data_IF_829962856858
#
_entry.id   IF_829962856858
#
_cell.length_a   1.000
_cell.length_b   1.000
_cell.length_c   1.000
_cell.angle_alpha   90.00
_cell.angle_beta   90.00
_cell.angle_gamma   90.00
#
_symmetry.space_group_name_H-M   'P 1'
#
loop_
_entity.id
_entity.type
_entity.pdbx_description
1 polymer ?
#
# COMPACT_ATOMS: atom_id res chain seq x y z
N UNK A 1 -40.17 26.26 27.03
CA UNK A 1 -39.16 25.77 25.79
C UNK A 1 -38.52 24.59 26.16
N UNK A 2 -38.88 23.78 25.27
CA UNK A 2 -38.75 22.00 25.51
C UNK A 2 -37.42 21.28 25.27
N UNK A 3 -36.97 21.17 26.36
CA UNK A 3 -35.57 20.72 26.25
C UNK A 3 -35.40 19.19 26.22
N UNK A 4 -36.97 18.31 26.17
CA UNK A 4 -36.45 17.17 25.26
C UNK A 4 -36.02 17.50 23.73
N UNK A 5 -36.61 18.43 22.87
CA UNK A 5 -36.41 18.71 21.44
C UNK A 5 -34.92 19.29 21.70
N UNK A 6 -34.12 20.17 22.05
CA UNK A 6 -32.57 19.97 21.99
C UNK A 6 -31.68 18.54 22.02
N UNK A 7 -32.33 17.87 23.06
CA UNK A 7 -31.20 16.72 23.16
C UNK A 7 -31.38 16.25 22.31
N UNK A 8 -32.15 15.84 21.13
CA UNK A 8 -32.82 14.78 20.31
C UNK A 8 -32.07 15.27 19.17
N UNK A 9 -32.07 17.30 18.78
CA UNK A 9 -31.03 17.41 17.96
C UNK A 9 -29.84 17.48 18.23
N UNK A 10 -29.50 17.64 19.34
CA UNK A 10 -27.73 17.63 19.70
C UNK A 10 -27.63 16.17 19.22
N UNK A 11 -28.02 14.89 19.75
CA UNK A 11 -28.05 13.51 19.37
C UNK A 11 -27.73 13.14 17.52
N UNK A 12 -28.79 13.73 16.58
CA UNK A 12 -28.39 13.70 15.58
C UNK A 12 -27.47 14.54 14.78
N UNK A 13 -27.14 15.64 14.95
CA UNK A 13 -25.76 16.72 14.79
C UNK A 13 -24.26 15.58 15.08
N UNK A 14 -24.47 15.15 16.71
CA UNK A 14 -23.44 14.24 16.86
C UNK A 14 -23.24 13.41 15.99
N UNK A 15 -23.96 12.34 15.74
CA UNK A 15 -24.29 11.59 14.88
C UNK A 15 -23.55 11.53 13.23
N UNK A 16 -24.16 12.85 12.75
CA UNK A 16 -23.50 13.03 11.34
C UNK A 16 -22.40 13.63 11.46
N UNK A 17 -22.12 14.34 12.79
CA UNK A 17 -20.46 14.68 12.70
C UNK A 17 -19.49 13.77 12.44
N UNK A 18 -20.08 12.79 13.69
CA UNK A 18 -19.31 11.64 13.53
C UNK A 18 -19.26 10.49 12.29
N UNK A 19 -20.22 10.67 11.54
CA UNK A 19 -19.70 10.23 9.82
C UNK A 19 -18.95 10.78 9.17
N UNK A 20 -18.86 12.17 9.13
CA UNK A 20 -18.58 12.80 8.17
C UNK A 20 -16.76 12.61 8.68
N UNK A 21 -17.04 12.41 9.95
CA UNK A 21 -15.48 12.40 10.56
C UNK A 21 -14.88 10.92 9.95
N UNK A 22 -15.64 10.12 10.13
CA UNK A 22 -14.71 8.68 9.59
C UNK A 22 -14.95 8.59 7.93
N UNK A 23 -15.55 9.31 7.21
CA UNK A 23 -15.76 9.74 5.86
C UNK A 23 -14.74 10.73 5.27
N UNK A 24 -14.21 11.28 5.93
CA UNK A 24 -12.85 12.27 6.14
C UNK A 24 -11.51 11.40 6.14
N UNK A 25 -11.56 10.51 6.52
CA UNK A 25 -10.08 10.09 6.99
C UNK A 25 -9.50 9.88 5.63
N UNK A 26 -8.58 10.35 5.50
CA UNK A 26 -7.59 10.54 4.79
C UNK A 26 -7.05 9.42 3.64
N UNK A 27 -7.82 9.80 2.36
CA UNK A 27 -6.92 8.76 1.46
C UNK A 27 -5.17 8.64 1.59
N UNK A 28 -5.12 7.66 2.31
CA UNK A 28 -3.04 7.41 1.84
C UNK A 28 -3.04 6.71 0.20
N UNK A 29 -2.06 7.62 -0.21
CA UNK A 29 -1.19 6.94 -1.27
C UNK A 29 -0.33 6.23 -1.03
N UNK A 30 -0.11 4.97 -1.68
CA UNK A 30 1.49 4.31 -1.37
C UNK A 30 1.97 4.69 -2.87
N UNK A 31 3.34 4.94 -2.81
CA UNK A 31 4.28 4.96 -3.88
C UNK A 31 5.05 3.95 -3.44
N UNK A 32 5.04 2.60 -4.96
CA UNK A 32 6.23 2.01 -4.69
C UNK A 32 7.02 2.06 -5.87
N UNK A 33 8.70 2.34 -5.47
CA UNK A 33 9.48 2.57 -6.99
C UNK A 33 9.94 1.07 -7.37
N UNK A 34 9.83 0.89 -8.88
CA UNK A 34 10.12 -0.61 -8.79
C UNK A 34 11.53 -0.29 -10.46
N UNK A 35 12.44 -1.09 -10.00
CA UNK A 35 13.50 -1.20 -11.03
C UNK A 35 13.37 -2.50 -11.68
N UNK A 36 13.44 -2.56 -13.27
CA UNK A 36 14.14 -3.68 -14.19
C UNK A 36 15.16 -4.08 -14.28
N UNK A 37 15.29 -5.31 -13.88
CA UNK A 37 16.75 -6.13 -13.82
C UNK A 37 16.82 -7.38 -14.39
N UNK A 38 17.74 -7.66 -14.80
CA UNK A 38 18.09 -9.01 -15.17
C UNK A 38 18.78 -9.73 -14.01
N UNK A 39 18.57 -10.92 -13.42
CA UNK A 39 19.16 -11.76 -12.67
C UNK A 39 18.94 -13.29 -12.95
N UNK A 40 19.33 -14.15 -11.96
CA UNK A 40 19.93 -15.42 -12.02
C UNK A 40 19.21 -16.17 -10.83
N UNK A 41 18.35 -17.20 -11.22
CA UNK A 41 18.10 -18.42 -10.59
C UNK A 41 18.75 -19.14 -10.39
N UNK A 42 19.15 -20.29 -8.79
CA UNK A 42 19.42 -21.17 -8.32
C UNK A 42 18.49 -22.28 -8.56
N UNK A 43 18.22 -22.82 -9.57
CA UNK A 43 17.28 -24.26 -9.46
C UNK A 43 18.11 -25.61 -8.54
N UNK A 44 16.81 -25.97 -7.73
CA UNK A 44 17.25 -26.89 -6.93
C UNK A 44 18.56 -27.91 -7.21
N UNK A 45 18.47 -28.39 -8.78
CA UNK A 45 19.62 -28.97 -9.09
C UNK A 45 20.96 -28.83 -9.78
N UNK A 46 20.74 -27.39 -9.32
CA UNK A 46 22.10 -26.05 -9.05
C UNK A 46 22.07 -25.54 -10.43
N UNK A 47 21.20 -25.63 -11.30
CA UNK A 47 21.28 -25.04 -12.54
C UNK A 47 21.00 -23.46 -12.48
N UNK A 48 21.65 -22.82 -12.91
CA UNK A 48 21.62 -21.30 -12.87
C UNK A 48 20.34 -20.71 -14.53
N UNK A 49 19.33 -20.53 -14.35
CA UNK A 49 18.71 -19.79 -15.43
C UNK A 49 18.50 -18.28 -15.05
N UNK A 50 18.70 -17.64 -16.11
CA UNK A 50 18.25 -16.06 -16.48
C UNK A 50 17.06 -15.76 -16.46
N UNK A 51 16.77 -15.12 -16.09
CA UNK A 51 15.51 -14.38 -15.51
C UNK A 51 15.33 -12.87 -15.19
N UNK A 52 14.58 -12.44 -15.84
CA UNK A 52 14.42 -10.85 -16.07
C UNK A 52 12.79 -11.00 -14.61
N UNK A 53 12.96 -9.34 -14.16
CA UNK A 53 11.77 -8.84 -13.50
C UNK A 53 11.96 -7.69 -12.81
N UNK A 54 11.27 -7.15 -12.07
CA UNK A 54 10.87 -6.60 -10.89
C UNK A 54 11.43 -6.17 -9.36
N UNK A 55 12.19 -5.69 -9.10
CA UNK A 55 12.96 -5.63 -7.52
C UNK A 55 12.53 -3.98 -6.87
N UNK A 56 12.59 -4.00 -5.79
CA UNK A 56 12.50 -2.62 -5.13
C UNK A 56 13.39 -1.68 -5.27
N UNK A 57 13.14 -0.77 -5.95
CA UNK A 57 14.27 0.88 -5.98
C UNK A 57 14.93 0.89 -4.89
N UNK A 58 16.35 0.94 -4.47
CA UNK A 58 16.38 1.43 -3.27
C UNK A 58 17.43 2.23 -3.47
N UNK A 59 17.73 3.15 -5.07
CA UNK A 59 18.65 3.53 -5.56
C UNK A 59 19.56 2.95 -5.98
N UNK A 60 19.80 1.92 -6.04
CA UNK A 60 20.98 1.28 -6.89
C UNK A 60 21.10 1.71 -8.43
N UNK A 61 22.49 1.75 -8.86
CA UNK A 61 22.69 1.40 -10.34
C UNK A 61 22.11 0.56 -11.02
N UNK A 62 21.74 0.87 -12.29
CA UNK A 62 21.22 -0.26 -13.31
C UNK A 62 22.03 -1.39 -13.03
N UNK A 63 22.27 -2.64 -13.43
CA UNK A 63 22.78 -3.92 -13.43
C UNK A 63 23.40 -4.36 -12.46
N UNK A 64 23.27 -3.80 -11.24
CA UNK A 64 23.33 -4.28 -9.72
C UNK A 64 22.31 -5.30 -9.23
N UNK A 65 22.22 -6.54 -10.46
CA UNK A 65 21.41 -7.30 -9.72
C UNK A 65 21.38 -8.02 -8.34
N UNK A 66 20.14 -7.95 -7.66
CA UNK A 66 19.83 -8.53 -6.37
C UNK A 66 19.70 -10.01 -6.80
N UNK A 67 20.05 -10.98 -5.95
CA UNK A 67 19.68 -12.48 -5.85
C UNK A 67 18.43 -12.64 -6.20
N UNK A 68 17.92 -13.79 -7.27
CA UNK A 68 16.72 -13.61 -7.87
C UNK A 68 15.98 -13.99 -6.48
N UNK A 69 14.77 -12.92 -6.78
CA UNK A 69 13.59 -13.78 -5.55
C UNK A 69 12.19 -13.29 -6.54
N UNK A 70 11.56 -13.82 -6.09
CA UNK A 70 9.94 -14.14 -7.12
C UNK A 70 9.77 -12.77 -6.33
N UNK A 71 9.33 -11.46 -7.14
CA UNK A 71 9.90 -9.67 -7.43
C UNK A 71 8.73 -9.48 -6.35
N UNK A 72 8.83 -8.24 -5.70
CA UNK A 72 8.21 -7.88 -4.79
C UNK A 72 7.16 -7.87 -4.58
N UNK A 73 6.62 -8.92 -2.95
CA UNK A 73 5.19 -8.48 -2.52
C UNK A 73 4.92 -7.06 -2.34
N UNK A 74 3.50 -6.29 -2.30
CA UNK A 74 3.06 -5.19 -2.25
C UNK A 74 2.13 -5.20 -1.42
N UNK A 75 1.98 -4.87 -0.32
CA UNK A 75 0.74 -4.79 0.42
C UNK A 75 0.34 -3.34 0.73
N UNK A 76 -0.80 -3.21 0.14
CA UNK A 76 -1.40 -1.85 -0.14
C UNK A 76 -1.97 -2.03 1.10
N UNK A 77 -2.85 -0.48 2.14
CA UNK A 77 -3.75 -0.66 2.77
C UNK A 77 -5.37 -0.76 2.30
N UNK A 78 -6.47 -0.93 3.02
CA UNK A 78 -7.93 -0.55 2.31
C UNK A 78 -8.17 1.21 2.41
N UNK A 79 -8.20 1.38 1.16
CA UNK A 79 -8.40 2.85 0.93
C UNK A 79 -7.45 3.47 0.24
N UNK A 80 -5.70 2.82 0.02
CA UNK A 80 -4.94 3.28 -0.76
C UNK A 80 -5.10 3.10 -2.29
N UNK A 81 -4.70 4.67 -2.63
CA UNK A 81 -4.39 4.83 -4.14
C UNK A 81 -2.50 4.30 -4.61
#
# INVERSE_FOLDING_TARGET
>A
MNGKLYNTLLRRLALALTVLAVLAAPSFSATVNLVAEESVATMPDGVAIPMWGYFTDTGQPCGTATAWDVGPQIDIGPADT
#
